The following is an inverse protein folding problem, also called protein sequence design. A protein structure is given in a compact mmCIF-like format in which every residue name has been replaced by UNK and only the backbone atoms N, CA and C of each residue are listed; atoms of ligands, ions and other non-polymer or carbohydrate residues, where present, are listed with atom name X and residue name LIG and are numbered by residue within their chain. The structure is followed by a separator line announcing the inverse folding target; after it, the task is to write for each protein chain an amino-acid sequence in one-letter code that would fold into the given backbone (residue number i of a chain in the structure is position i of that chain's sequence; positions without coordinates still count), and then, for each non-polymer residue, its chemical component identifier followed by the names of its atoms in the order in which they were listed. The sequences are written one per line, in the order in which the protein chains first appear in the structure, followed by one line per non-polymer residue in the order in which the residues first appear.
data_IF_002720506852
#
_entry.id   IF_002720506852
#
_cell.length_a   1.000
_cell.length_b   1.000
_cell.length_c   1.000
_cell.angle_alpha   90.00
_cell.angle_beta   90.00
_cell.angle_gamma   90.00
#
_symmetry.space_group_name_H-M   'P 1'
#
loop_
_entity.id
_entity.type
_entity.pdbx_description
1 polymer ?
#
# COMPACT_ATOMS: atom_id res chain seq x y z
N UNK A 1 5.24 21.54 23.57
CA UNK A 1 3.89 22.05 23.21
C UNK A 1 4.01 22.27 22.16
N UNK A 2 2.23 22.09 21.00
CA UNK A 2 2.43 22.10 19.48
C UNK A 2 2.87 23.53 19.05
N UNK A 3 1.92 24.43 19.66
CA UNK A 3 1.75 25.91 19.23
C UNK A 3 3.27 26.70 18.44
N UNK A 4 4.11 26.82 19.70
CA UNK A 4 5.42 27.38 19.85
C UNK A 4 6.57 26.91 18.27
N UNK A 5 6.07 25.43 17.91
CA UNK A 5 6.76 25.55 16.91
C UNK A 5 6.29 25.04 15.54
N UNK A 6 4.98 25.76 15.61
CA UNK A 6 4.06 26.21 14.17
C UNK A 6 4.19 27.37 13.70
N UNK A 7 5.06 28.56 15.25
CA UNK A 7 4.79 29.79 15.03
C UNK A 7 3.57 30.33 15.65
N UNK A 8 2.67 29.90 16.07
CA UNK A 8 1.01 30.22 15.97
C UNK A 8 0.83 30.79 17.48
N UNK A 9 0.25 32.00 17.40
CA UNK A 9 0.18 32.35 18.85
C UNK A 9 -0.77 31.84 19.58
N UNK A 10 -1.24 31.41 20.90
CA UNK A 10 -1.63 30.89 21.75
C UNK A 10 -3.03 31.05 21.96
N UNK A 11 -3.20 32.46 22.56
CA UNK A 11 -4.23 33.46 22.72
C UNK A 11 -5.25 33.50 21.37
N UNK A 12 -4.45 34.19 19.72
CA UNK A 12 -5.01 33.65 18.75
C UNK A 12 -5.42 31.82 18.25
N UNK A 13 -4.88 31.02 18.44
CA UNK A 13 -5.53 29.71 18.72
C UNK A 13 -7.12 29.63 19.56
N UNK A 14 -6.72 29.90 20.83
CA UNK A 14 -7.54 29.71 21.09
C UNK A 14 -9.44 30.29 21.03
N UNK A 15 -8.86 31.65 20.87
CA UNK A 15 -10.25 32.54 20.64
C UNK A 15 -10.31 32.31 19.33
N UNK A 16 -9.90 31.71 18.61
CA UNK A 16 -9.98 31.14 17.02
C UNK A 16 -10.77 29.47 16.83
N UNK A 17 -10.33 29.10 17.86
CA UNK A 17 -10.83 27.78 17.85
C UNK A 17 -12.29 27.38 18.79
N UNK A 18 -12.87 28.71 19.70
CA UNK A 18 -13.54 28.94 20.56
C UNK A 18 -14.58 29.70 19.64
N UNK A 19 -14.67 30.17 18.52
CA UNK A 19 -15.33 31.33 17.22
C UNK A 19 -15.88 29.90 16.61
N UNK A 20 -14.85 28.67 16.15
CA UNK A 20 -15.00 27.51 15.26
C UNK A 20 -16.28 26.91 16.02
N UNK A 21 -16.06 26.76 17.23
CA UNK A 21 -17.38 26.00 18.36
C UNK A 21 -18.25 26.61 18.22
N UNK A 22 -18.49 27.84 18.66
CA UNK A 22 -19.70 28.29 18.88
C UNK A 22 -20.60 28.98 17.58
N UNK A 23 -19.71 28.69 16.43
CA UNK A 23 -20.29 29.16 14.91
C UNK A 23 -21.11 27.68 14.27
N UNK A 24 -20.67 26.63 14.76
CA UNK A 24 -20.53 25.25 13.93
C UNK A 24 -21.16 24.32 14.95
N UNK A 25 -21.50 24.56 16.20
CA UNK A 25 -21.68 23.57 17.18
C UNK A 25 -23.64 23.47 16.48
N UNK A 26 -24.00 24.29 16.47
CA UNK A 26 -25.85 24.42 16.50
C UNK A 26 -26.16 23.74 14.83
N UNK A 27 -25.36 23.96 13.96
CA UNK A 27 -25.55 23.45 13.10
C UNK A 27 -24.83 21.88 12.45
N UNK A 28 -24.02 21.36 13.58
CA UNK A 28 -23.82 20.13 13.81
C UNK A 28 -24.61 19.16 14.50
N UNK A 29 -25.21 19.59 15.77
CA UNK A 29 -26.81 19.70 16.18
C UNK A 29 -27.56 18.77 15.21
N UNK A 30 -27.72 20.28 14.96
CA UNK A 30 -29.13 20.62 13.48
C UNK A 30 -28.74 18.83 12.83
N UNK A 31 -27.62 18.44 12.06
CA UNK A 31 -27.58 17.83 11.24
C UNK A 31 -27.56 16.20 11.87
N UNK A 32 -27.20 16.24 13.27
CA UNK A 32 -27.60 14.82 13.99
C UNK A 32 -29.38 14.86 14.45
N UNK A 33 -30.32 15.99 13.90
CA UNK A 33 -31.14 15.74 14.30
C UNK A 33 -31.50 15.34 13.15
N UNK A 34 -31.61 15.92 11.85
CA UNK A 34 -32.30 15.13 10.98
C UNK A 34 -32.11 13.47 10.32
N UNK A 35 -30.36 13.06 10.88
CA UNK A 35 -30.65 12.10 11.06
C UNK A 35 -31.29 10.91 11.73
N UNK A 36 -31.90 11.53 13.08
CA UNK A 36 -32.54 10.87 13.88
C UNK A 36 -33.92 10.57 13.44
N UNK A 37 -34.58 12.18 12.79
CA UNK A 37 -35.87 12.21 12.15
C UNK A 37 -36.04 11.06 11.30
N UNK A 38 -35.06 11.11 9.76
CA UNK A 38 -35.16 10.23 8.76
C UNK A 38 -34.89 8.89 9.08
N UNK A 39 -34.19 8.79 10.18
CA UNK A 39 -34.13 6.86 10.52
C UNK A 39 -35.49 6.53 11.05
N UNK A 40 -36.22 7.75 12.16
CA UNK A 40 -37.39 7.62 12.96
C UNK A 40 -38.34 7.23 11.55
N UNK A 41 -38.51 8.02 10.90
CA UNK A 41 -39.41 8.07 9.43
C UNK A 41 -39.33 6.67 8.56
N UNK A 42 -38.06 6.13 8.50
CA UNK A 42 -37.68 4.96 7.89
C UNK A 42 -38.77 3.83 8.85
N UNK A 43 -38.47 3.82 10.23
CA UNK A 43 -38.49 2.92 10.85
C UNK A 43 -39.99 2.52 10.99
N UNK A 44 -40.56 4.07 10.89
CA UNK A 44 -42.31 3.86 11.17
C UNK A 44 -42.76 3.47 9.94
N UNK A 45 -42.31 3.94 8.49
CA UNK A 45 -42.87 3.56 7.30
C UNK A 45 -42.69 1.78 7.17
N UNK A 46 -41.75 1.20 7.87
CA UNK A 46 -41.49 -0.15 8.01
C UNK A 46 -42.47 -1.33 9.34
N UNK A 47 -42.93 -0.39 10.58
CA UNK A 47 -43.48 -0.76 10.69
C UNK A 47 -45.44 -0.42 10.97
N UNK A 48 -45.39 -0.20 9.59
CA UNK A 48 -46.81 0.57 9.60
C UNK A 48 -47.26 -0.47 8.45
N UNK A 49 -46.05 -1.34 7.31
CA UNK A 49 -46.52 -1.49 6.60
C UNK A 49 -46.02 -3.53 6.75
N UNK A 50 -45.49 -3.91 7.83
CA UNK A 50 -44.81 -5.28 8.59
C UNK A 50 -45.43 -6.19 7.69
N UNK A 51 -46.82 -6.17 7.33
CA UNK A 51 -47.41 -7.22 7.17
C UNK A 51 -47.69 -7.53 5.38
N UNK A 52 -47.30 -6.42 5.01
CA UNK A 52 -47.53 -6.37 3.37
C UNK A 52 -45.98 -6.69 2.86
N UNK A 53 -45.95 -7.35 1.62
CA UNK A 53 -45.13 -7.56 0.67
C UNK A 53 -44.17 -6.15 0.33
N UNK A 54 -43.24 -6.30 0.35
CA UNK A 54 -42.33 -5.23 -0.15
C UNK A 54 -42.18 -4.52 -1.05
N UNK A 55 -42.67 -3.57 -1.13
CA UNK A 55 -42.83 -2.51 -2.56
C UNK A 55 -41.18 -1.85 -2.79
N UNK A 56 -40.40 -1.68 -3.61
CA UNK A 56 -39.54 -1.20 -3.95
C UNK A 56 -39.56 0.03 -4.41
N UNK A 57 -40.80 0.06 -5.28
CA UNK A 57 -41.08 1.32 -6.58
C UNK A 57 -41.76 2.50 -5.05
N UNK A 58 -42.44 2.01 -4.18
CA UNK A 58 -43.38 2.68 -3.30
C UNK A 58 -42.20 3.25 -1.67
N UNK A 59 -41.21 2.55 -1.76
CA UNK A 59 -39.98 2.68 -0.67
C UNK A 59 -39.38 3.56 -1.35
N UNK A 60 -38.71 3.31 -2.48
CA UNK A 60 -37.82 4.50 -3.46
C UNK A 60 -38.91 6.12 -3.50
N UNK A 61 -39.86 5.80 -3.76
CA UNK A 61 -40.57 7.34 -3.77
C UNK A 61 -40.78 7.85 -2.63
N UNK A 62 -40.98 6.95 -1.42
CA UNK A 62 -40.69 7.07 0.09
C UNK A 62 -39.63 8.17 0.46
N UNK A 63 -38.57 7.43 0.06
CA UNK A 63 -37.27 7.79 0.40
C UNK A 63 -37.42 9.30 -0.52
N UNK A 64 -37.69 9.73 -1.17
CA UNK A 64 -37.49 11.07 -2.04
C UNK A 64 -38.44 12.00 -1.38
N UNK A 65 -39.84 11.58 -0.78
CA UNK A 65 -40.54 12.23 -0.16
C UNK A 65 -39.79 12.94 1.13
N UNK A 66 -39.53 11.80 2.04
CA UNK A 66 -38.49 12.44 2.71
C UNK A 66 -37.61 13.38 2.86
N UNK A 67 -37.12 13.43 1.86
CA UNK A 67 -35.65 14.17 0.98
C UNK A 67 -34.25 13.35 2.00
N UNK A 68 -34.40 11.44 1.66
CA UNK A 68 -33.31 11.21 1.94
C UNK A 68 -32.39 10.94 0.47
N UNK A 69 -33.48 10.53 -0.43
CA UNK A 69 -32.98 10.53 -1.73
C UNK A 69 -32.59 11.55 -2.27
N UNK A 70 -31.72 12.63 -2.70
CA UNK A 70 -31.81 13.50 -3.10
C UNK A 70 -31.74 13.66 -4.69
N UNK A 71 -32.19 14.34 -5.53
CA UNK A 71 -32.00 14.42 -7.11
C UNK A 71 -30.43 14.53 -7.90
N UNK A 72 -30.11 13.50 -8.39
CA UNK A 72 -28.79 13.39 -9.21
C UNK A 72 -28.13 15.34 -9.79
N UNK A 73 -27.08 15.33 -8.98
CA UNK A 73 -26.56 16.82 -9.84
C UNK A 73 -26.77 16.85 -11.44
N UNK A 74 -26.14 17.65 -11.55
CA UNK A 74 -25.27 17.87 -13.53
C UNK A 74 -24.10 17.20 -13.01
N UNK A 75 -23.78 16.35 -14.32
CA UNK A 75 -22.27 16.27 -14.44
C UNK A 75 -20.64 17.44 -14.10
N UNK A 76 -20.17 16.82 -13.41
CA UNK A 76 -19.03 17.93 -13.13
C UNK A 76 -17.68 16.92 -12.98
N UNK A 77 -16.64 17.60 -12.96
CA UNK A 77 -15.16 17.38 -12.59
C UNK A 77 -14.87 18.07 -11.39
N UNK A 78 -14.06 17.29 -10.45
CA UNK A 78 -13.59 17.84 -9.04
C UNK A 78 -12.17 18.73 -9.57
N UNK A 79 -12.00 19.70 -8.88
CA UNK A 79 -10.85 20.81 -9.01
C UNK A 79 -9.75 20.99 -7.87
N UNK A 80 -9.92 19.33 -7.02
CA UNK A 80 -8.84 19.37 -5.96
C UNK A 80 -7.18 19.44 -7.21
N UNK A 81 -6.53 20.42 -5.66
CA UNK A 81 -4.87 20.83 -6.60
C UNK A 81 -4.10 20.34 -5.24
N UNK A 82 -2.72 20.50 -5.70
CA UNK A 82 -1.62 20.04 -4.65
C UNK A 82 -1.88 18.87 -3.58
N UNK A 83 -2.02 17.76 -4.66
CA UNK A 83 -1.90 16.65 -4.23
C UNK A 83 -0.97 15.55 -3.97
N UNK A 84 -0.49 15.13 -3.16
CA UNK A 84 0.61 14.22 -3.13
C UNK A 84 0.84 13.12 -4.26
N UNK A 85 1.56 12.88 -4.52
CA UNK A 85 1.84 11.54 -6.03
C UNK A 85 1.26 10.41 -5.51
N UNK A 86 1.30 10.25 -4.06
CA UNK A 86 0.88 8.56 -3.64
C UNK A 86 -0.37 8.52 -3.52
N UNK A 87 -1.28 10.05 -3.94
CA UNK A 87 -2.98 9.99 -3.51
C UNK A 87 -3.27 9.92 -4.87
N UNK A 88 -2.50 10.53 -5.98
CA UNK A 88 -3.31 10.92 -7.12
C UNK A 88 -2.70 10.15 -8.71
N UNK A 89 -1.30 9.89 -8.21
CA UNK A 89 -0.64 8.83 -9.27
C UNK A 89 -0.57 7.60 -9.32
N UNK A 90 -0.08 7.04 -7.66
CA UNK A 90 -0.05 5.54 -7.79
C UNK A 90 -0.99 5.07 -6.82
N UNK A 91 -1.00 3.78 -7.81
CA UNK A 91 -1.79 2.80 -6.82
C UNK A 91 -1.83 1.70 -6.08
N UNK A 92 -1.58 1.93 -5.02
CA UNK A 92 -0.66 0.72 -3.90
C UNK A 92 -2.07 0.57 -2.22
N UNK A 93 -1.47 -0.27 -1.47
CA UNK A 93 -2.31 -0.48 -0.25
C UNK A 93 -2.23 0.76 0.33
N UNK A 94 -3.57 0.66 1.21
CA UNK A 94 -3.63 1.86 2.41
C UNK A 94 -3.42 1.15 3.71
N UNK A 95 -2.78 1.29 4.58
CA UNK A 95 -2.45 0.80 5.63
C UNK A 95 -3.53 1.72 7.06
N UNK A 96 -4.10 1.33 7.97
CA UNK A 96 -5.25 1.75 8.76
C UNK A 96 -4.50 1.57 10.13
N UNK A 97 -4.61 2.40 11.19
CA UNK A 97 -3.68 1.85 12.43
C UNK A 97 -4.47 3.05 13.86
N UNK A 98 -4.02 2.55 14.39
CA UNK A 98 -4.86 3.33 16.02
C UNK A 98 -3.32 3.89 16.46
N UNK A 99 -3.62 5.89 16.03
CA UNK A 99 -2.33 6.26 16.38
C UNK A 99 -2.41 6.37 18.06
N UNK A 100 -3.35 5.94 18.85
CA UNK A 100 -3.17 5.73 20.45
C UNK A 100 -1.74 4.44 20.81
N UNK A 101 -2.02 3.95 20.16
CA UNK A 101 -0.59 2.81 19.65
C UNK A 101 0.99 3.14 18.82
N UNK A 102 1.76 3.88 19.53
CA UNK A 102 2.97 4.49 19.32
C UNK A 102 3.75 3.55 18.40
N UNK A 103 4.01 2.49 18.80
CA UNK A 103 4.49 0.93 18.41
C UNK A 103 3.80 0.81 16.82
N UNK A 104 2.41 1.00 16.62
CA UNK A 104 1.80 0.61 15.56
C UNK A 104 2.39 1.51 14.56
N UNK A 105 1.65 2.62 15.31
CA UNK A 105 1.96 4.04 14.33
C UNK A 105 3.76 4.16 13.66
N UNK A 106 4.76 3.96 14.95
CA UNK A 106 6.26 4.02 14.05
C UNK A 106 6.28 2.69 13.08
N UNK A 107 5.44 1.60 13.30
CA UNK A 107 5.64 0.69 12.01
C UNK A 107 4.91 0.71 10.86
N UNK A 108 4.07 1.24 10.98
CA UNK A 108 2.91 1.72 9.59
C UNK A 108 3.46 3.15 9.20
N UNK A 109 4.22 4.08 9.63
CA UNK A 109 4.84 4.89 9.36
C UNK A 109 6.32 4.21 8.49
N UNK A 110 6.54 3.71 8.86
CA UNK A 110 7.67 2.59 7.86
C UNK A 110 7.64 1.53 7.40
N UNK A 111 6.06 0.94 7.41
CA UNK A 111 5.96 -0.11 6.18
C UNK A 111 5.72 0.46 4.75
N UNK A 112 6.40 1.73 4.63
CA UNK A 112 6.28 2.13 2.55
C UNK A 112 7.19 1.17 2.39
N UNK A 113 8.28 0.67 3.12
CA UNK A 113 9.25 -0.06 2.45
C UNK A 113 9.35 -1.82 3.58
N UNK A 114 8.58 -2.64 2.40
CA UNK A 114 8.25 -4.34 3.46
C UNK A 114 9.44 -5.29 2.99
N UNK A 115 10.03 -5.60 3.73
CA UNK A 115 10.81 -7.30 2.94
C UNK A 115 9.88 -8.00 2.65
N UNK A 116 10.20 -8.38 1.13
CA UNK A 116 8.94 -9.57 0.68
C UNK A 116 9.57 -11.05 1.26
N UNK A 117 10.57 -11.07 1.42
CA UNK A 117 11.08 -12.13 1.87
C UNK A 117 10.80 -12.94 3.47
N UNK A 118 10.89 -11.70 4.62
CA UNK A 118 10.22 -11.54 5.51
C UNK A 118 8.42 -11.86 5.41
N UNK A 119 7.99 -11.27 4.62
CA UNK A 119 6.33 -11.50 4.23
C UNK A 119 6.00 -12.69 3.90
N UNK A 120 6.72 -13.22 3.12
CA UNK A 120 6.71 -14.63 2.74
C UNK A 120 7.29 -15.77 3.58
N UNK A 121 8.49 -15.68 3.87
CA UNK A 121 8.46 -16.34 4.88
C UNK A 121 8.04 -16.42 6.65
N UNK A 122 7.13 -15.29 6.89
CA UNK A 122 6.38 -15.16 8.29
C UNK A 122 5.24 -15.40 8.10
N UNK A 123 4.40 -15.83 6.84
CA UNK A 123 3.05 -16.17 6.60
C UNK A 123 3.39 -17.55 6.09
N UNK A 124 1.39 -17.07 5.77
CA UNK A 124 0.73 -19.18 4.95
C UNK A 124 1.24 -18.74 3.60
N UNK A 125 2.03 -17.67 3.19
CA UNK A 125 1.73 -17.72 1.51
C UNK A 125 2.31 -18.87 0.76
N UNK A 126 3.47 -18.93 1.64
CA UNK A 126 4.19 -19.87 1.32
C UNK A 126 4.10 -21.23 1.94
N UNK A 127 3.17 -22.48 2.09
CA UNK A 127 2.92 -23.82 2.51
C UNK A 127 4.33 -24.15 3.44
N UNK A 128 3.62 -25.14 4.38
CA UNK A 128 4.66 -25.70 5.29
C UNK A 128 4.83 -27.23 5.11
N UNK A 129 4.60 -27.91 3.96
CA UNK A 129 3.87 -28.68 3.63
C UNK A 129 5.92 -29.28 3.01
N UNK A 130 6.40 -30.55 2.82
CA UNK A 130 7.53 -30.97 2.38
C UNK A 130 8.79 -30.38 2.56
N UNK A 131 8.49 -30.43 3.76
CA UNK A 131 9.36 -30.00 5.11
C UNK A 131 9.64 -28.31 5.21
N UNK A 132 8.66 -27.54 4.79
CA UNK A 132 8.91 -25.86 4.84
C UNK A 132 8.71 -25.45 6.01
N UNK A 133 8.30 -26.46 7.44
CA UNK A 133 8.09 -25.59 8.61
C UNK A 133 8.30 -24.36 8.78
N UNK A 134 7.97 -23.50 9.98
CA UNK A 134 8.54 -22.43 10.69
C UNK A 134 9.00 -23.17 11.78
N UNK A 135 9.70 -24.24 12.29
CA UNK A 135 9.76 -24.44 13.34
C UNK A 135 11.52 -23.87 13.88
N UNK A 136 11.64 -23.67 14.51
CA UNK A 136 12.88 -23.11 15.12
C UNK A 136 13.46 -22.11 14.38
N UNK A 137 14.58 -21.97 13.87
CA UNK A 137 15.25 -20.89 13.29
C UNK A 137 15.37 -21.00 12.39
N UNK A 138 16.07 -20.63 10.80
CA UNK A 138 16.31 -20.32 9.69
C UNK A 138 15.84 -22.27 9.03
N UNK A 139 14.71 -21.87 8.42
CA UNK A 139 14.64 -23.97 7.63
C UNK A 139 14.90 -23.59 6.09
N UNK A 140 16.44 -23.94 6.09
CA UNK A 140 16.59 -23.86 4.47
C UNK A 140 15.81 -24.34 3.25
N UNK A 141 15.00 -25.07 3.55
CA UNK A 141 13.91 -25.98 2.15
C UNK A 141 12.85 -24.95 2.44
N UNK A 142 12.13 -24.05 3.55
CA UNK A 142 11.29 -22.93 3.16
C UNK A 142 12.19 -21.32 2.69
N UNK A 143 12.94 -21.37 2.86
CA UNK A 143 14.11 -20.43 2.45
C UNK A 143 14.08 -20.59 1.06
N UNK A 144 14.45 -21.38 -0.26
CA UNK A 144 14.16 -21.48 -1.42
C UNK A 144 13.02 -21.75 -1.86
N UNK A 145 11.88 -21.91 -1.01
CA UNK A 145 10.94 -21.67 -1.81
C UNK A 145 10.29 -19.99 -1.66
N UNK A 146 10.57 -19.30 -0.39
CA UNK A 146 10.70 -17.71 -0.55
C UNK A 146 11.43 -17.45 -2.02
N UNK A 147 12.89 -17.59 -2.14
CA UNK A 147 13.66 -17.14 -2.82
C UNK A 147 13.07 -17.23 -4.18
N UNK A 148 11.98 -18.44 -4.56
CA UNK A 148 11.64 -19.11 -6.06
C UNK A 148 10.44 -18.30 -6.03
N UNK A 149 9.76 -18.15 -5.30
CA UNK A 149 8.58 -17.23 -5.09
C UNK A 149 8.73 -15.84 -5.82
N UNK A 150 9.63 -15.05 -5.24
CA UNK A 150 10.17 -13.57 -5.43
C UNK A 150 10.75 -13.63 -7.06
N UNK A 151 11.67 -14.61 -7.03
CA UNK A 151 12.17 -14.75 -8.38
C UNK A 151 11.13 -14.56 -8.86
N UNK A 152 10.20 -15.35 -9.41
CA UNK A 152 8.73 -15.38 -10.10
C UNK A 152 8.57 -14.07 -10.13
N UNK A 153 8.07 -13.74 -9.16
CA UNK A 153 7.51 -12.07 -8.94
C UNK A 153 8.22 -11.14 -9.58
N UNK A 154 9.39 -11.33 -9.43
CA UNK A 154 10.78 -10.57 -10.79
C UNK A 154 10.55 -11.01 -11.76
N UNK A 155 10.17 -11.98 -12.80
CA UNK A 155 9.80 -12.26 -13.83
C UNK A 155 8.86 -11.41 -14.44
N UNK A 156 7.52 -11.87 -13.49
CA UNK A 156 6.14 -11.18 -14.09
C UNK A 156 6.40 -9.17 -14.02
N UNK A 157 7.03 -8.70 -12.79
CA UNK A 157 6.90 -7.52 -12.78
C UNK A 157 8.35 -6.72 -13.62
N UNK A 158 9.22 -7.50 -13.61
CA UNK A 158 10.42 -6.63 -14.29
C UNK A 158 11.18 -7.67 -15.47
N UNK A 159 10.43 -8.48 -16.38
CA UNK A 159 10.82 -9.33 -17.16
C UNK A 159 12.34 -8.82 -17.96
N UNK A 160 13.13 -10.43 -18.10
CA UNK A 160 14.49 -10.31 -19.12
C UNK A 160 14.32 -10.42 -20.25
N UNK A 161 14.71 -9.59 -21.26
CA UNK A 161 14.91 -10.09 -22.86
C UNK A 161 15.15 -11.19 -22.88
N UNK A 162 15.48 -12.31 -22.05
CA UNK A 162 16.06 -13.33 -22.11
C UNK A 162 16.15 -14.31 -20.74
N UNK A 163 15.98 -15.60 -20.64
CA UNK A 163 16.47 -16.11 -19.30
C UNK A 163 15.27 -15.49 -18.18
N UNK A 164 15.93 -15.63 -16.72
CA UNK A 164 14.84 -15.74 -15.86
C UNK A 164 15.29 -14.77 -14.17
N UNK A 165 15.25 -14.35 -13.86
CA UNK A 165 15.98 -13.93 -12.27
C UNK A 165 16.41 -15.08 -12.19
N UNK A 166 15.81 -16.20 -11.93
CA UNK A 166 16.06 -17.60 -11.38
C UNK A 166 17.43 -17.75 -11.44
N UNK A 167 17.86 -17.81 -12.44
CA UNK A 167 18.84 -18.30 -12.98
C UNK A 167 20.38 -16.67 -13.22
N UNK A 168 19.87 -15.22 -12.55
CA UNK A 168 20.59 -14.61 -12.80
C UNK A 168 21.92 -14.79 -11.63
N UNK A 169 23.02 -14.65 -12.17
CA UNK A 169 24.48 -14.72 -11.28
C UNK A 169 24.63 -14.16 -11.14
N UNK A 170 24.72 -12.46 -11.81
CA UNK A 170 24.98 -11.24 -11.26
C UNK A 170 24.49 -10.12 -11.68
N UNK A 171 24.45 -9.12 -10.86
CA UNK A 171 23.43 -7.91 -11.45
C UNK A 171 24.86 -6.66 -11.65
N UNK A 172 24.82 -5.54 -12.80
CA UNK A 172 25.85 -4.93 -12.55
C UNK A 172 25.26 -3.83 -13.75
N UNK A 173 25.43 -2.61 -13.46
CA UNK A 173 25.01 -1.48 -14.52
C UNK A 173 26.79 -1.04 -15.75
N UNK A 174 25.93 -0.83 -16.85
CA UNK A 174 27.06 -0.67 -17.79
C UNK A 174 26.21 0.43 -18.62
N UNK A 175 27.38 1.85 -18.69
CA UNK A 175 26.84 2.39 -19.84
C UNK A 175 25.22 2.76 -19.19
N UNK A 176 25.08 2.65 -17.88
CA UNK A 176 23.64 3.99 -17.56
C UNK A 176 22.46 2.54 -17.65
N UNK A 177 22.93 1.16 -18.17
CA UNK A 177 22.03 0.28 -18.00
C UNK A 177 22.15 -1.04 -17.00
N UNK A 178 21.28 -1.32 -16.53
CA UNK A 178 21.31 -2.82 -15.91
C UNK A 178 21.30 -3.77 -16.89
N UNK A 179 22.71 -4.76 -16.07
CA UNK A 179 23.17 -6.01 -17.01
C UNK A 179 22.68 -7.20 -16.05
N UNK A 180 22.21 -7.80 -16.41
CA UNK A 180 22.14 -9.46 -15.47
C UNK A 180 22.56 -10.60 -16.26
N UNK A 181 23.64 -11.18 -15.42
CA UNK A 181 23.85 -12.26 -16.02
C UNK A 181 23.45 -13.73 -15.76
N UNK A 182 22.75 -14.03 -16.52
CA UNK A 182 22.19 -15.84 -16.49
C UNK A 182 23.06 -16.49 -17.37
N UNK A 183 23.59 -17.78 -16.50
CA UNK A 183 24.55 -18.22 -17.13
C UNK A 183 25.74 -17.51 -17.55
N UNK A 184 25.90 -17.86 -18.51
CA UNK A 184 27.12 -17.44 -19.71
C UNK A 184 26.41 -16.59 -20.80
N UNK A 185 25.13 -15.87 -20.30
CA UNK A 185 24.70 -14.81 -20.78
C UNK A 185 24.57 -13.58 -20.45
N UNK A 186 24.99 -12.27 -21.01
CA UNK A 186 24.16 -11.34 -20.48
C UNK A 186 23.39 -10.68 -21.20
N UNK A 187 21.99 -10.65 -19.75
CA UNK A 187 20.63 -9.98 -20.34
C UNK A 187 20.37 -8.43 -19.53
N UNK A 188 18.97 -7.85 -20.43
CA UNK A 188 18.64 -6.80 -19.73
C UNK A 188 17.14 -6.66 -19.43
N UNK A 189 16.79 -5.76 -19.15
CA UNK A 189 15.22 -5.99 -19.12
C UNK A 189 14.33 -5.58 -20.11
N UNK A 190 12.92 -6.21 -20.46
CA UNK A 190 12.41 -5.65 -21.63
C UNK A 190 12.25 -4.49 -21.85
N UNK A 191 11.57 -3.52 -20.86
CA UNK A 191 11.78 -2.31 -20.17
C UNK A 191 12.72 -1.86 -19.51
N UNK A 192 13.48 -0.93 -20.25
CA UNK A 192 14.77 -0.47 -19.87
C UNK A 192 14.40 0.85 -18.74
N UNK A 193 13.50 1.52 -18.76
CA UNK A 193 12.98 2.34 -17.98
C UNK A 193 11.90 2.20 -16.66
N UNK A 194 11.99 0.47 -16.45
CA UNK A 194 11.97 0.02 -15.22
C UNK A 194 13.06 -0.10 -14.69
N UNK A 195 14.73 -0.13 -14.64
CA UNK A 195 15.28 0.56 -13.95
C UNK A 195 15.41 1.62 -13.51
N UNK A 196 15.66 2.34 -11.93
CA UNK A 196 15.61 3.45 -11.79
C UNK A 196 16.58 4.02 -10.85
N UNK A 197 17.50 2.89 -10.69
CA UNK A 197 19.01 3.44 -10.06
C UNK A 197 19.33 2.15 -8.89
N UNK A 198 20.81 2.51 -8.52
CA UNK A 198 21.87 1.52 -7.93
C UNK A 198 21.97 2.12 -6.93
N UNK A 199 22.66 1.43 -5.84
CA UNK A 199 23.34 1.79 -4.47
C UNK A 199 24.70 1.25 -4.79
N UNK A 200 25.94 1.45 -4.55
CA UNK A 200 27.31 0.89 -4.13
C UNK A 200 28.01 1.34 -5.39
N UNK A 201 28.85 -0.03 -5.65
CA UNK A 201 29.62 -0.30 -7.12
C UNK A 201 28.88 0.10 -7.98
N UNK A 202 28.96 0.08 -9.21
CA UNK A 202 28.43 0.27 -10.70
C UNK A 202 28.76 -1.78 -11.18
N UNK A 203 29.75 -1.98 -10.73
CA UNK A 203 30.61 -3.35 -10.97
C UNK A 203 29.79 -4.46 -10.57
N UNK A 204 29.10 -4.20 -8.96
CA UNK A 204 28.72 -4.78 -7.80
C UNK A 204 28.28 -4.34 -7.07
N UNK A 205 26.70 -3.78 -7.27
CA UNK A 205 25.86 -2.65 -6.70
C UNK A 205 25.58 -4.05 -5.45
N UNK A 206 24.98 -3.20 -4.30
CA UNK A 206 24.26 -3.54 -2.92
C UNK A 206 23.25 -3.41 -2.96
N UNK A 207 22.42 -2.87 -4.15
CA UNK A 207 21.15 -2.58 -4.67
C UNK A 207 20.81 -2.21 -5.97
N UNK A 208 20.26 -2.73 -6.37
CA UNK A 208 19.12 -2.15 -7.81
C UNK A 208 17.71 -1.60 -7.28
N UNK A 209 17.43 -0.66 -7.89
CA UNK A 209 15.81 -0.12 -7.67
C UNK A 209 15.43 0.32 -9.09
N UNK A 210 14.53 -0.62 -8.97
CA UNK A 210 13.21 -0.93 -10.24
C UNK A 210 12.09 -0.23 -10.31
N UNK A 211 11.23 0.19 -10.80
CA UNK A 211 10.20 0.41 -10.74
C UNK A 211 8.78 -0.52 -11.87
N UNK A 212 7.89 -0.99 -11.34
CA UNK A 212 6.84 -1.61 -12.04
C UNK A 212 5.19 -0.91 -11.81
N UNK A 213 4.20 -0.97 -12.65
CA UNK A 213 3.18 0.14 -12.22
C UNK A 213 3.28 1.10 -10.98
N UNK A 214 4.12 1.94 -11.32
CA UNK A 214 4.97 3.25 -10.31
C UNK A 214 4.99 2.84 -9.03
N UNK A 215 5.24 1.62 -8.65
CA UNK A 215 5.49 1.26 -7.07
C UNK A 215 7.25 0.81 -8.07
N UNK A 216 7.75 0.88 -6.28
CA UNK A 216 9.64 0.27 -6.65
C UNK A 216 9.23 -0.84 -5.90
N UNK A 217 10.74 -1.52 -6.78
CA UNK A 217 11.48 -2.67 -5.72
C UNK A 217 12.82 -2.82 -6.04
N UNK A 218 13.20 -2.88 -4.65
CA UNK A 218 14.54 -3.56 -4.83
C UNK A 218 14.95 -4.45 -4.67
N UNK A 219 15.88 -5.04 -5.46
CA UNK A 219 16.87 -6.22 -5.23
C UNK A 219 18.22 -5.66 -4.45
N UNK A 220 18.32 -6.52 -3.22
CA UNK A 220 19.30 -6.21 -2.18
C UNK A 220 19.95 -7.24 -2.40
N UNK A 221 21.37 -7.04 -2.46
CA UNK A 221 22.47 -8.11 -2.99
C UNK A 221 23.60 -7.94 -1.83
N UNK A 222 23.87 -8.79 -1.11
CA UNK A 222 24.91 -9.34 0.02
C UNK A 222 25.23 -11.17 -0.04
N UNK A 223 26.46 -10.87 -0.73
CA UNK A 223 26.72 -12.36 -1.17
C UNK A 223 27.76 -12.91 0.49
N UNK A 224 27.67 -12.13 1.43
CA UNK A 224 28.16 -12.31 2.86
C UNK A 224 27.24 -13.06 3.66
N UNK A 225 25.43 -11.81 3.68
CA UNK A 225 24.74 -12.20 4.35
C UNK A 225 24.11 -13.84 4.56
N UNK A 226 23.33 -14.50 5.24
CA UNK A 226 22.54 -16.15 5.39
C UNK A 226 21.82 -16.27 4.65
N UNK A 227 21.70 -15.38 3.93
CA UNK A 227 20.55 -15.57 2.57
C UNK A 227 21.42 -15.61 1.19
N UNK A 228 21.92 -14.47 1.29
CA UNK A 228 22.56 -14.23 0.01
C UNK A 228 23.75 -15.21 -0.03
N UNK A 229 24.88 -15.81 0.71
CA UNK A 229 25.42 -16.90 0.49
C UNK A 229 25.01 -18.03 -0.14
N UNK A 230 23.81 -18.16 -0.26
CA UNK A 230 22.97 -19.85 -0.79
C UNK A 230 22.48 -19.00 -2.07
N UNK A 231 22.18 -17.84 -2.38
CA UNK A 231 22.20 -17.51 -3.49
C UNK A 231 22.82 -16.83 -4.68
N UNK A 232 22.59 -17.64 -6.11
CA UNK A 232 23.71 -17.45 -6.94
C UNK A 232 24.17 -16.27 -7.37
N UNK A 233 23.49 -15.07 -7.31
CA UNK A 233 22.96 -13.97 -7.73
C UNK A 233 24.08 -13.08 -6.79
N UNK A 234 23.46 -13.74 -5.31
CA UNK A 234 23.83 -13.15 -4.17
C UNK A 234 22.74 -12.15 -3.60
N UNK A 235 21.77 -11.91 -4.03
CA UNK A 235 20.27 -11.64 -3.18
C UNK A 235 20.12 -12.18 -1.84
N UNK A 236 19.78 -11.01 -0.68
CA UNK A 236 19.70 -11.28 0.33
C UNK A 236 17.82 -11.15 0.61
N UNK A 237 17.24 -10.41 -0.05
CA UNK A 237 15.78 -9.83 0.25
C UNK A 237 15.45 -9.05 -1.28
N UNK A 238 14.22 -9.01 -1.73
CA UNK A 238 13.56 -7.77 -2.32
C UNK A 238 12.72 -7.55 -1.57
N UNK A 239 12.68 -6.07 -1.17
CA UNK A 239 12.10 -4.80 -0.56
C UNK A 239 11.19 -4.05 -1.64
N UNK A 240 10.08 -4.25 -0.91
CA UNK A 240 8.91 -3.66 -2.01
C UNK A 240 9.03 -2.50 -1.29
N UNK A 241 7.98 -1.53 -2.31
CA UNK A 241 7.33 -0.41 -2.04
C UNK A 241 5.84 -0.59 -1.64
N UNK A 242 5.00 -0.41 -0.67
CA UNK A 242 4.33 -1.24 0.37
C UNK A 242 2.63 -0.12 0.84
#
# INVERSE_FOLDING_TARGET
MLLPCLGIDSDRFWSGFESIINNFTSRNNELLSIRDDLQSQIDTWHRERKDEAFDASAYKQFLKEIGYLLEEGADFAVETANVDEEIFMQAGPQLVVPVKNARFALNASNARWGSLYDALYGTDVISEDDGAERTGGYNPARGEKVIAFAKAFLDDACPLQSGSHSGATSYSIKEGELCISVGDEVTRLIDSAQFRGYQGNPASPFTVLLANNKLHVEIQIDRHSDVGKNDASGVKDIVMEA
#
